data_IF_771424417368
#
_entry.id   IF_771424417368
#
_cell.length_a   1.000
_cell.length_b   1.000
_cell.length_c   1.000
_cell.angle_alpha   90.00
_cell.angle_beta   90.00
_cell.angle_gamma   90.00
#
_symmetry.space_group_name_H-M   'P 1'
#
loop_
_entity.id
_entity.type
_entity.pdbx_description
1 polymer ?
#
# COMPACT_ATOMS: atom_id res chain seq x y z
N UNK A 1 32.73 -14.49 -15.64
CA UNK A 1 32.10 -13.15 -15.83
C UNK A 1 31.42 -12.96 -14.72
N UNK A 2 31.97 -12.15 -13.63
CA UNK A 2 31.43 -11.77 -12.08
C UNK A 2 30.56 -10.47 -12.33
N UNK A 3 29.34 -10.56 -12.06
CA UNK A 3 28.20 -9.54 -11.61
C UNK A 3 29.17 -8.58 -10.69
N UNK A 4 28.86 -7.15 -11.06
CA UNK A 4 29.36 -6.19 -9.86
C UNK A 4 28.61 -6.48 -8.60
N UNK A 5 29.09 -6.69 -7.40
CA UNK A 5 28.16 -6.84 -6.55
C UNK A 5 27.07 -5.24 -5.94
N UNK A 6 27.22 -4.16 -6.84
CA UNK A 6 26.28 -3.62 -6.50
C UNK A 6 24.71 -3.93 -7.11
N UNK A 7 25.41 -4.50 -8.61
CA UNK A 7 23.61 -5.07 -8.73
C UNK A 7 23.11 -5.86 -8.51
N UNK A 8 23.31 -6.50 -7.43
CA UNK A 8 22.98 -7.65 -6.89
C UNK A 8 22.08 -6.81 -5.35
N UNK A 9 22.70 -5.63 -4.92
CA UNK A 9 22.34 -5.02 -3.88
C UNK A 9 21.15 -3.80 -4.31
N UNK A 10 20.92 -3.36 -5.16
CA UNK A 10 19.95 -2.43 -6.24
C UNK A 10 18.73 -3.18 -6.25
N UNK A 11 18.95 -4.70 -6.87
CA UNK A 11 17.38 -5.93 -7.08
C UNK A 11 17.06 -6.00 -5.60
N UNK A 12 18.09 -6.05 -4.69
CA UNK A 12 17.40 -6.44 -3.18
C UNK A 12 16.37 -5.27 -2.99
N UNK A 13 17.06 -4.25 -2.98
CA UNK A 13 16.69 -2.80 -2.71
C UNK A 13 15.11 -2.51 -3.79
N UNK A 14 15.15 -3.01 -4.79
CA UNK A 14 13.87 -3.24 -5.43
C UNK A 14 12.90 -4.36 -5.36
N UNK A 15 13.15 -5.24 -4.67
CA UNK A 15 12.51 -6.41 -3.98
C UNK A 15 12.11 -5.78 -2.24
N UNK A 16 12.36 -5.16 -2.33
CA UNK A 16 12.19 -4.69 -1.13
C UNK A 16 10.90 -3.66 -0.81
N UNK A 17 11.53 -2.67 -2.10
CA UNK A 17 10.05 -1.77 -2.27
C UNK A 17 9.24 -2.61 -2.69
N UNK A 18 8.71 -3.31 -3.46
CA UNK A 18 7.94 -4.26 -3.97
C UNK A 18 6.90 -4.70 -2.96
N UNK A 19 8.23 -4.81 -2.10
CA UNK A 19 7.23 -5.80 -0.79
C UNK A 19 6.99 -4.87 0.16
N UNK A 20 7.35 -3.71 0.53
CA UNK A 20 6.23 -3.19 1.15
C UNK A 20 5.41 -2.41 0.63
N UNK A 21 5.21 -1.94 -0.57
CA UNK A 21 4.07 -1.47 -1.54
C UNK A 21 3.17 -2.85 -1.70
N UNK A 22 3.33 -3.77 -1.48
CA UNK A 22 2.52 -5.12 -1.77
C UNK A 22 1.55 -5.07 -0.14
N UNK A 23 2.54 -4.98 1.19
CA UNK A 23 2.81 -4.99 2.17
C UNK A 23 1.32 -3.98 2.89
N UNK A 24 1.67 -2.64 1.75
CA UNK A 24 0.64 -1.49 2.63
C UNK A 24 -0.74 -1.70 1.90
N UNK A 25 -0.51 -2.47 0.94
CA UNK A 25 -2.22 -2.55 0.18
C UNK A 25 -2.53 -3.80 1.25
N UNK A 26 -1.73 -4.48 1.37
CA UNK A 26 -2.83 -6.18 2.15
C UNK A 26 -2.96 -5.10 3.59
N UNK A 27 -2.22 -4.21 4.06
CA UNK A 27 -2.59 -3.24 4.95
C UNK A 27 -4.07 -2.95 5.04
N UNK A 28 -4.40 -2.08 4.11
CA UNK A 28 -5.50 -1.68 3.72
C UNK A 28 -6.80 -2.36 3.70
N UNK A 29 -6.96 -2.98 2.94
CA UNK A 29 -7.24 -4.29 2.02
C UNK A 29 -8.00 -4.91 3.92
N UNK A 30 -7.25 -5.19 4.81
CA UNK A 30 -7.44 -5.82 6.06
C UNK A 30 -8.14 -4.87 7.08
N UNK A 31 -8.13 -3.84 6.82
CA UNK A 31 -8.80 -2.71 7.28
C UNK A 31 -9.99 -2.48 6.87
N UNK A 32 -10.34 -2.60 5.76
CA UNK A 32 -11.45 -2.17 5.16
C UNK A 32 -12.74 -3.75 5.58
N UNK A 33 -11.80 -5.26 5.35
CA UNK A 33 -12.66 -6.10 5.73
C UNK A 33 -12.94 -6.01 7.13
N UNK A 34 -12.30 -5.90 8.10
CA UNK A 34 -12.90 -5.26 9.81
C UNK A 34 -13.72 -4.37 9.98
N UNK A 35 -13.58 -2.84 9.47
CA UNK A 35 -15.21 -2.41 9.35
C UNK A 35 -16.29 -2.80 8.73
N UNK A 36 -16.55 -3.91 7.69
CA UNK A 36 -16.80 -4.47 6.66
C UNK A 36 -18.10 -5.50 7.96
N UNK A 37 -17.30 -6.19 8.46
CA UNK A 37 -17.35 -7.62 9.52
C UNK A 37 -18.05 -6.52 10.67
N UNK A 38 -17.43 -5.38 11.14
CA UNK A 38 -17.84 -4.57 12.25
C UNK A 38 -19.79 -4.25 11.65
N UNK A 39 -19.18 -3.40 10.92
CA UNK A 39 -20.80 -3.03 10.22
C UNK A 39 -21.82 -3.97 10.08
N UNK A 40 -21.41 -5.05 9.72
CA UNK A 40 -22.12 -6.20 9.22
C UNK A 40 -23.05 -6.84 10.77
N UNK A 41 -21.97 -7.03 11.65
CA UNK A 41 -22.52 -7.93 12.99
C UNK A 41 -23.47 -6.43 13.99
N UNK A 42 -23.23 -5.34 13.38
CA UNK A 42 -23.98 -4.14 14.19
C UNK A 42 -25.38 -3.84 13.71
N UNK A 43 -25.59 -3.61 12.04
CA UNK A 43 -26.63 -4.10 11.54
C UNK A 43 -27.70 -5.51 11.49
N UNK A 44 -27.39 -6.71 12.41
CA UNK A 44 -27.69 -7.47 12.64
C UNK A 44 -27.97 -7.53 14.17
N UNK A 45 -28.25 -6.24 14.66
CA UNK A 45 -28.49 -6.38 16.42
C UNK A 45 -29.70 -5.77 16.21
N UNK A 46 -31.35 -6.78 17.27
CA UNK A 46 -31.96 -6.49 16.60
C UNK A 46 -32.73 -4.96 16.78
N UNK A 47 -33.65 -4.74 16.68
CA UNK A 47 -34.54 -3.36 17.15
C UNK A 47 -34.97 -3.31 18.28
N UNK A 48 -34.99 -4.26 18.57
CA UNK A 48 -35.57 -4.29 20.42
C UNK A 48 -34.52 -4.30 21.05
N UNK A 49 -33.05 -4.28 20.56
CA UNK A 49 -32.16 -3.80 21.52
C UNK A 49 -31.47 -2.64 21.18
N UNK A 50 -31.51 -2.25 19.75
CA UNK A 50 -31.51 -0.70 19.41
C UNK A 50 -32.28 -0.04 18.70
N UNK A 51 -33.43 0.61 20.13
CA UNK A 51 -34.04 1.48 20.10
C UNK A 51 -33.85 2.73 20.09
N UNK A 52 -34.13 3.76 19.57
CA UNK A 52 -34.30 5.27 20.14
C UNK A 52 -32.67 6.04 19.31
N UNK A 53 -32.34 6.46 20.62
CA UNK A 53 -31.25 7.31 20.42
C UNK A 53 -29.91 7.03 20.29
N UNK A 54 -29.90 5.62 20.99
CA UNK A 54 -28.91 4.44 20.51
C UNK A 54 -28.16 4.14 18.98
N UNK A 55 -29.49 4.05 18.51
CA UNK A 55 -29.19 3.58 16.85
C UNK A 55 -28.43 4.62 16.20
N UNK A 56 -29.41 5.95 16.70
CA UNK A 56 -28.41 7.26 15.81
C UNK A 56 -27.23 7.54 15.85
N UNK A 57 -26.86 7.08 17.51
CA UNK A 57 -24.86 7.19 17.89
C UNK A 57 -24.46 6.61 17.44
N UNK A 58 -24.74 4.81 17.21
CA UNK A 58 -24.21 3.96 16.53
C UNK A 58 -24.38 4.38 14.74
N UNK A 59 -24.79 5.00 13.72
CA UNK A 59 -25.27 5.32 12.79
C UNK A 59 -24.14 6.26 12.60
N UNK A 60 -23.57 7.48 13.22
CA UNK A 60 -22.89 8.68 13.76
C UNK A 60 -21.32 8.01 13.67
N UNK A 61 -21.38 7.19 14.53
CA UNK A 61 -19.81 6.33 14.49
C UNK A 61 -19.82 6.05 13.09
N UNK A 62 -20.25 4.85 12.99
CA UNK A 62 -20.17 4.48 11.59
C UNK A 62 -19.65 5.49 10.46
N UNK A 63 -20.65 5.81 10.43
CA UNK A 63 -20.62 7.18 9.30
C UNK A 63 -19.25 7.55 9.16
N UNK A 64 -18.84 8.32 10.27
CA UNK A 64 -17.37 8.80 10.86
C UNK A 64 -16.33 7.94 10.60
N UNK A 65 -16.45 6.99 10.71
CA UNK A 65 -15.40 5.94 10.54
C UNK A 65 -15.30 5.52 9.64
N UNK A 66 -16.61 5.61 8.33
CA UNK A 66 -16.25 5.26 7.04
C UNK A 66 -15.13 5.95 5.93
N UNK A 67 -15.75 7.22 6.30
CA UNK A 67 -14.83 8.45 6.12
C UNK A 67 -13.56 8.49 5.91
N UNK A 68 -13.20 8.08 7.31
CA UNK A 68 -11.95 8.02 8.34
C UNK A 68 -11.07 6.79 7.38
N UNK A 69 -11.93 5.80 7.19
CA UNK A 69 -11.07 4.51 6.94
C UNK A 69 -11.35 4.75 5.30
N UNK A 70 -12.09 5.45 4.57
CA UNK A 70 -11.50 6.19 2.90
C UNK A 70 -10.97 6.64 3.03
N UNK A 71 -10.44 7.68 4.21
CA UNK A 71 -9.21 9.10 3.65
C UNK A 71 -7.90 7.88 3.98
N UNK A 72 -7.66 7.11 4.73
CA UNK A 72 -6.67 6.45 5.14
C UNK A 72 -6.52 5.33 4.07
N UNK A 73 -7.73 4.76 3.35
CA UNK A 73 -7.02 4.17 1.92
C UNK A 73 -6.44 4.49 0.95
N UNK A 74 -6.88 5.93 0.94
CA UNK A 74 -6.30 7.04 -0.50
C UNK A 74 -4.68 7.19 0.22
N UNK A 75 -4.88 7.43 1.40
CA UNK A 75 -3.63 7.82 1.62
C UNK A 75 -2.39 6.57 1.73
N UNK A 76 -2.84 5.14 1.96
CA UNK A 76 -2.11 4.29 2.02
C UNK A 76 -1.91 3.96 0.52
N UNK A 77 -2.85 3.84 -0.50
CA UNK A 77 -3.18 3.35 -1.53
C UNK A 77 -1.49 4.64 -2.62
N UNK A 78 -1.90 5.95 -2.16
CA UNK A 78 -0.76 6.85 -2.79
C UNK A 78 0.60 6.22 -2.01
N UNK A 79 0.78 6.00 -1.05
CA UNK A 79 2.00 5.43 -0.41
C UNK A 79 2.72 4.46 -1.63
N UNK A 80 1.78 3.36 -1.56
CA UNK A 80 1.73 2.17 -2.50
C UNK A 80 2.60 2.67 -3.55
N UNK A 81 1.64 3.42 -4.47
CA UNK A 81 2.03 4.28 -5.87
C UNK A 81 3.47 4.93 -5.69
N UNK A 82 3.58 5.46 -5.02
CA UNK A 82 4.72 6.40 -4.62
C UNK A 82 5.92 5.63 -4.63
N UNK A 83 5.91 4.26 -4.18
CA UNK A 83 7.09 3.44 -3.77
C UNK A 83 6.82 2.80 -5.26
N UNK A 84 5.98 2.65 -6.14
CA UNK A 84 6.10 1.61 -7.12
C UNK A 84 6.77 2.62 -8.38
N UNK A 85 6.39 3.74 -8.40
CA UNK A 85 6.81 4.77 -9.34
C UNK A 85 8.28 4.67 -8.90
N UNK A 86 8.43 5.29 -8.07
CA UNK A 86 9.89 5.20 -7.21
C UNK A 86 11.20 3.84 -7.56
N UNK A 87 10.63 2.60 -7.65
CA UNK A 87 10.95 2.04 -7.79
C UNK A 87 11.46 1.96 -9.28
N UNK A 88 10.30 2.41 -9.88
CA UNK A 88 10.19 2.26 -11.70
C UNK A 88 11.53 3.12 -12.17
N UNK A 89 11.56 4.49 -11.92
CA UNK A 89 12.58 5.44 -12.12
C UNK A 89 13.79 5.02 -11.26
N UNK A 90 13.83 4.64 -9.96
CA UNK A 90 15.10 4.07 -10.08
C UNK A 90 15.83 3.16 -10.62
N UNK A 91 14.88 1.80 -11.37
CA UNK A 91 15.46 1.05 -12.52
C UNK A 91 15.86 1.07 -13.52
N UNK A 92 15.09 2.59 -14.06
CA UNK A 92 15.50 3.39 -15.17
C UNK A 92 17.15 3.80 -15.30
N UNK A 93 17.18 4.54 -14.16
CA UNK A 93 18.54 5.15 -14.34
C UNK A 93 19.58 4.13 -13.68
N UNK A 94 19.40 3.28 -13.41
CA UNK A 94 20.08 2.37 -13.04
C UNK A 94 20.47 1.36 -14.50
N UNK A 95 19.88 1.13 -15.21
CA UNK A 95 19.38 0.41 -16.32
C UNK A 95 20.81 1.46 -16.98
N UNK A 96 20.25 2.59 -17.11
CA UNK A 96 21.09 3.87 -17.93
C UNK A 96 22.33 3.77 -17.84
N UNK A 97 22.72 3.58 -16.26
CA UNK A 97 23.98 4.00 -15.98
C UNK A 97 24.81 2.77 -16.17
N UNK A 98 24.19 1.70 -16.42
CA UNK A 98 24.79 0.15 -16.72
C UNK A 98 24.97 -0.13 -18.30
N UNK A 99 24.64 0.97 -19.16
CA UNK A 99 24.65 0.89 -20.27
C UNK A 99 25.92 1.78 -20.85
N UNK A 100 25.59 2.95 -19.98
CA UNK A 100 27.28 3.70 -19.88
C UNK A 100 28.51 3.02 -19.70
N UNK A 101 28.32 2.33 -18.46
CA UNK A 101 29.43 1.85 -17.86
C UNK A 101 30.00 1.02 -19.53
N UNK A 102 29.34 0.16 -19.74
CA UNK A 102 29.47 -0.55 -20.78
C UNK A 102 29.87 -0.15 -21.82
N UNK A 103 29.38 0.87 -22.45
CA UNK A 103 29.72 1.50 -23.60
C UNK A 103 30.87 2.02 -23.26
N UNK A 104 31.52 2.40 -22.23
CA UNK A 104 32.78 3.18 -21.88
C UNK A 104 33.87 2.12 -21.61
N UNK A 105 33.37 0.94 -21.03
CA UNK A 105 34.45 -0.04 -21.07
C UNK A 105 34.89 -0.90 -22.63
N UNK A 106 33.64 -1.08 -23.15
CA UNK A 106 34.01 -1.32 -24.45
C UNK A 106 34.56 -0.78 -25.75
N UNK A 107 34.92 0.34 -25.30
CA UNK A 107 36.13 1.68 -26.22
C UNK A 107 37.20 1.33 -25.21
N UNK A 108 37.95 0.57 -24.49
CA UNK A 108 39.35 0.17 -24.47
C UNK A 108 39.17 -1.04 -24.91
#
# INVERSE_FOLDING_TARGET
MSTPSGANTLSTDFDLMRSVAAATDARNEEIRAMLQAFIGRMSSVPSSVWGGPAAARFKDVVDRWNVESTRLYHVLHTIAETIRHNEAVLREAGQHHAQHIAAAGGNL
#
